data_IF_277732677751
#
_entry.id   IF_277732677751
#
_cell.length_a   1.000
_cell.length_b   1.000
_cell.length_c   1.000
_cell.angle_alpha   90.00
_cell.angle_beta   90.00
_cell.angle_gamma   90.00
#
_symmetry.space_group_name_H-M   'P 1'
#
loop_
_entity.id
_entity.type
_entity.pdbx_description
1 polymer ?
#
# COMPACT_ATOMS: atom_id res chain seq x y z
N UNK A 1 76.96 -6.40 -23.99
CA UNK A 1 76.09 -7.00 -23.12
C UNK A 1 76.18 -6.03 -21.81
N UNK A 2 75.51 -4.91 -21.50
CA UNK A 2 74.52 -5.08 -21.40
C UNK A 2 73.93 -6.48 -19.64
N UNK A 3 73.49 -5.73 -18.62
CA UNK A 3 72.32 -5.65 -17.61
C UNK A 3 72.88 -4.59 -16.09
N UNK A 4 71.71 -3.89 -16.19
CA UNK A 4 71.39 -2.85 -14.82
C UNK A 4 71.47 -3.25 -13.53
N UNK A 5 71.87 -2.84 -12.33
CA UNK A 5 71.80 -3.50 -11.09
C UNK A 5 70.38 -3.12 -10.09
N UNK A 6 70.30 -4.16 -9.33
CA UNK A 6 69.50 -4.15 -8.56
C UNK A 6 69.91 -3.72 -6.91
N UNK A 7 69.37 -2.28 -7.31
CA UNK A 7 68.94 -1.77 -5.93
C UNK A 7 67.49 -2.67 -4.95
N UNK A 8 68.05 -3.11 -3.53
CA UNK A 8 66.93 -2.96 -2.98
C UNK A 8 66.53 -2.12 -1.44
N UNK A 9 65.74 -1.36 -1.98
CA UNK A 9 64.86 -0.68 -0.80
C UNK A 9 64.61 -1.00 0.17
N UNK A 10 64.55 -1.15 1.48
CA UNK A 10 63.43 -1.71 2.03
C UNK A 10 62.53 -0.64 2.35
N UNK A 11 61.02 -1.29 2.63
CA UNK A 11 59.22 -0.59 2.41
C UNK A 11 59.88 0.04 4.25
N UNK A 12 59.77 1.42 4.49
CA UNK A 12 59.40 1.95 5.63
C UNK A 12 57.74 2.30 5.37
N UNK A 13 57.35 1.86 6.16
CA UNK A 13 55.55 2.12 6.47
C UNK A 13 55.17 3.42 6.25
N UNK A 14 54.46 4.03 5.32
CA UNK A 14 53.75 4.75 4.90
C UNK A 14 52.39 4.99 6.07
N UNK A 15 52.19 5.79 7.22
CA UNK A 15 50.96 6.14 7.86
C UNK A 15 50.18 6.69 7.42
N UNK A 16 48.87 6.23 6.76
CA UNK A 16 47.54 6.61 5.53
C UNK A 16 46.16 7.54 7.02
N UNK A 17 46.50 8.69 7.20
CA UNK A 17 45.77 9.42 7.68
C UNK A 17 44.26 9.65 7.35
N UNK A 18 43.29 8.44 8.03
CA UNK A 18 41.91 8.64 7.63
C UNK A 18 41.39 10.14 8.22
N UNK A 19 40.97 10.63 6.67
CA UNK A 19 39.65 11.53 6.92
C UNK A 19 38.46 11.41 6.32
N UNK A 20 37.49 10.73 7.12
CA UNK A 20 36.80 10.66 6.77
C UNK A 20 35.60 11.65 7.02
N UNK A 21 35.15 12.83 6.45
CA UNK A 21 34.35 13.92 6.90
C UNK A 21 33.18 13.45 5.84
N UNK A 22 32.42 12.62 5.77
CA UNK A 22 31.26 13.05 5.12
C UNK A 22 29.86 13.76 6.43
N UNK A 23 30.22 14.71 6.00
CA UNK A 23 28.98 15.48 6.79
C UNK A 23 27.94 14.76 5.99
N UNK A 24 26.92 14.15 5.96
CA UNK A 24 25.93 13.66 5.50
C UNK A 24 24.55 14.55 6.21
N UNK A 25 24.39 15.24 5.85
CA UNK A 25 22.78 16.25 6.44
C UNK A 25 21.95 15.28 5.90
N UNK A 26 21.50 14.28 6.74
CA UNK A 26 20.74 13.88 6.50
C UNK A 26 19.21 15.03 6.90
N UNK A 27 18.49 14.71 6.15
CA UNK A 27 17.34 15.26 6.12
C UNK A 27 16.38 14.37 7.25
N UNK A 28 16.55 14.21 8.27
CA UNK A 28 15.86 13.32 9.62
C UNK A 28 14.27 13.91 8.79
N UNK A 29 13.78 13.00 7.91
CA UNK A 29 12.70 12.77 7.24
C UNK A 29 11.62 12.14 8.47
N UNK A 30 11.47 13.00 9.37
CA UNK A 30 10.26 12.73 10.16
C UNK A 30 9.42 11.86 9.43
N UNK A 31 9.02 10.20 9.83
CA UNK A 31 8.09 10.19 8.82
C UNK A 31 6.45 10.94 9.30
N UNK A 32 6.17 11.21 8.45
CA UNK A 32 4.68 12.10 8.60
C UNK A 32 3.87 10.76 8.54
N UNK A 33 2.92 10.92 9.92
CA UNK A 33 1.55 9.54 10.02
C UNK A 33 1.21 9.68 8.27
N UNK A 34 0.66 8.64 8.33
CA UNK A 34 -0.27 8.61 7.03
C UNK A 34 -1.81 8.99 7.57
N UNK A 35 -2.30 9.66 6.85
CA UNK A 35 -3.28 10.62 6.87
C UNK A 35 -4.44 9.61 6.37
N UNK A 36 -5.25 8.90 7.53
CA UNK A 36 -6.71 8.31 7.57
C UNK A 36 -7.97 8.92 6.83
N UNK A 37 -8.31 8.25 6.46
CA UNK A 37 -9.51 8.49 5.86
C UNK A 37 -10.49 7.14 6.25
N UNK A 38 -11.87 7.65 6.44
CA UNK A 38 -12.73 7.02 6.75
C UNK A 38 -13.87 6.34 5.86
N UNK A 39 -13.69 5.00 5.88
CA UNK A 39 -14.65 3.68 4.78
C UNK A 39 -15.68 3.40 5.83
N UNK A 40 -16.63 3.14 5.09
CA UNK A 40 -18.02 2.59 5.93
C UNK A 40 -17.21 0.94 6.23
N UNK A 41 -17.90 0.45 7.34
CA UNK A 41 -17.14 -1.06 7.59
C UNK A 41 -18.47 -1.50 8.28
N UNK A 42 -18.90 -2.96 8.38
CA UNK A 42 -19.39 -3.64 9.24
C UNK A 42 -18.91 -3.54 10.42
N UNK A 43 -20.25 -3.98 11.68
CA UNK A 43 -20.04 -3.00 12.67
C UNK A 43 -19.32 -4.10 13.85
N UNK A 44 -19.24 -5.55 13.54
CA UNK A 44 -18.71 -6.49 13.80
C UNK A 44 -18.52 -8.19 12.78
N UNK A 45 -17.38 -8.99 13.23
CA UNK A 45 -17.18 -9.42 12.50
C UNK A 45 -18.38 -10.46 11.74
N UNK A 46 -18.21 -10.65 10.42
CA UNK A 46 -18.98 -11.74 10.12
C UNK A 46 -18.94 -12.84 10.28
N UNK A 47 -19.99 -13.92 10.70
CA UNK A 47 -20.02 -15.23 10.87
C UNK A 47 -20.31 -16.52 9.84
N UNK A 48 -20.74 -15.52 9.03
CA UNK A 48 -20.69 -16.24 7.75
C UNK A 48 -20.97 -15.31 6.46
N UNK A 49 -20.80 -15.30 4.99
CA UNK A 49 -20.73 -14.34 4.09
C UNK A 49 -21.65 -15.14 3.04
N UNK A 50 -22.14 -14.38 2.36
CA UNK A 50 -23.07 -14.56 1.48
C UNK A 50 -22.11 -14.44 -0.08
N UNK A 51 -22.44 -15.53 -0.79
CA UNK A 51 -21.62 -16.15 -1.78
C UNK A 51 -21.80 -15.07 -3.22
N UNK A 52 -22.44 -14.29 -3.16
CA UNK A 52 -22.90 -13.44 -4.28
C UNK A 52 -21.33 -12.47 -4.60
N UNK A 53 -20.31 -12.77 -5.69
CA UNK A 53 -19.18 -12.75 -6.77
C UNK A 53 -20.05 -10.80 -6.65
N UNK A 54 -19.32 -10.16 -5.79
CA UNK A 54 -19.13 -8.65 -5.98
C UNK A 54 -18.36 -8.37 -6.68
N UNK A 55 -17.97 -7.48 -7.87
CA UNK A 55 -16.89 -7.43 -9.01
C UNK A 55 -16.76 -5.42 -8.46
N UNK A 56 -15.46 -5.10 -8.59
CA UNK A 56 -15.76 -3.39 -9.09
C UNK A 56 -14.46 -2.95 -9.04
N UNK A 57 -14.29 -1.57 -9.27
CA UNK A 57 -13.04 -1.01 -8.91
C UNK A 57 -13.21 0.40 -8.31
N UNK A 58 -12.57 0.12 -7.32
CA UNK A 58 -12.24 1.06 -5.82
C UNK A 58 -12.22 2.55 -6.51
N UNK A 59 -12.84 3.72 -5.85
CA UNK A 59 -12.47 5.10 -6.67
C UNK A 59 -13.03 5.58 -5.33
N UNK A 60 -11.98 7.07 -5.22
CA UNK A 60 -12.21 7.98 -4.45
C UNK A 60 -13.87 8.14 -3.95
N UNK A 61 -13.83 8.32 -2.98
CA UNK A 61 -15.62 9.27 -3.02
C UNK A 61 -15.28 10.05 -1.61
N UNK A 62 -16.38 11.02 -1.97
CA UNK A 62 -15.97 12.29 -0.85
C UNK A 62 -16.54 11.92 0.67
N UNK A 63 -18.07 11.20 0.22
CA UNK A 63 -18.77 10.74 1.43
C UNK A 63 -18.36 9.82 2.18
N UNK A 64 -18.10 8.40 1.16
CA UNK A 64 -17.46 7.13 1.71
C UNK A 64 -15.87 6.89 2.00
N UNK A 65 -15.19 7.93 1.62
CA UNK A 65 -13.68 7.52 1.47
C UNK A 65 -13.73 6.79 0.05
N UNK A 66 -14.19 5.48 0.13
CA UNK A 66 -14.04 4.66 -1.12
C UNK A 66 -15.14 4.03 -1.77
N UNK A 67 -14.87 4.08 -2.73
CA UNK A 67 -17.00 3.94 -3.66
C UNK A 67 -16.14 2.72 -4.61
N UNK A 68 -17.14 1.92 -4.50
CA UNK A 68 -16.77 0.55 -5.75
C UNK A 68 -17.84 1.35 -6.99
N UNK A 69 -17.11 1.07 -8.38
CA UNK A 69 -17.02 1.24 -9.35
C UNK A 69 -17.95 0.09 -10.29
N UNK A 70 -18.94 -0.25 -11.02
CA UNK A 70 -19.11 -1.06 -11.76
C UNK A 70 -18.66 -0.50 -12.85
N UNK A 71 -17.58 -1.95 -13.85
CA UNK A 71 -17.04 -1.53 -14.71
C UNK A 71 -17.94 -1.77 -16.13
N UNK A 72 -17.75 -0.87 -16.83
CA UNK A 72 -18.49 -0.54 -18.01
C UNK A 72 -19.56 0.22 -17.88
N UNK A 73 -20.58 0.10 -16.73
CA UNK A 73 -21.50 0.98 -16.58
C UNK A 73 -20.94 2.42 -15.85
N UNK A 74 -20.17 2.78 -15.09
CA UNK A 74 -19.32 3.23 -14.27
C UNK A 74 -20.59 3.74 -13.12
N UNK A 75 -21.19 2.70 -12.74
CA UNK A 75 -22.67 3.38 -11.54
C UNK A 75 -21.47 2.64 -10.66
N UNK A 76 -21.83 3.80 -9.28
CA UNK A 76 -21.48 3.40 -8.04
C UNK A 76 -22.30 3.33 -7.15
N UNK A 77 -21.76 2.52 -6.46
CA UNK A 77 -22.01 1.50 -4.83
C UNK A 77 -21.29 1.98 -3.87
N UNK A 78 -22.11 2.07 -2.60
CA UNK A 78 -21.42 2.43 -1.09
C UNK A 78 -20.96 0.80 -1.22
N UNK A 79 -19.63 0.68 -0.77
CA UNK A 79 -18.89 -0.50 -0.25
C UNK A 79 -19.57 -0.25 1.47
N UNK A 80 -19.45 -1.39 2.32
CA UNK A 80 -19.66 -1.63 3.87
C UNK A 80 -18.35 -2.85 3.53
N UNK A 81 -17.51 -2.33 3.83
CA UNK A 81 -16.34 -3.33 3.94
C UNK A 81 -16.16 -4.25 4.86
N UNK A 82 -15.92 -5.39 5.15
CA UNK A 82 -15.53 -6.41 6.30
C UNK A 82 -14.94 -5.27 7.67
N UNK A 83 -15.47 -5.76 8.58
CA UNK A 83 -14.92 -5.59 10.11
C UNK A 83 -13.30 -4.67 10.34
N UNK A 84 -13.27 -4.14 10.73
CA UNK A 84 -11.78 -3.59 10.86
C UNK A 84 -10.97 -2.87 9.65
N UNK A 85 -11.32 -2.96 8.75
CA UNK A 85 -10.82 -2.44 7.43
C UNK A 85 -10.67 -0.86 7.32
N UNK A 86 -9.73 0.06 7.12
CA UNK A 86 -9.53 0.94 7.06
C UNK A 86 -9.29 1.74 5.50
N UNK A 87 -8.66 2.84 5.71
CA UNK A 87 -7.94 3.99 4.46
C UNK A 87 -7.02 4.73 4.92
N UNK A 88 -5.91 4.85 4.07
CA UNK A 88 -4.96 5.58 4.42
C UNK A 88 -5.28 6.12 2.87
N UNK A 89 -3.88 7.63 2.94
CA UNK A 89 -3.47 8.47 1.70
C UNK A 89 -2.01 7.69 1.68
N UNK A 90 -2.01 6.95 0.58
CA UNK A 90 -0.54 6.63 -0.08
C UNK A 90 -0.36 7.04 -1.32
N UNK A 91 0.35 7.81 -1.24
CA UNK A 91 0.69 8.97 -2.43
C UNK A 91 -0.30 9.37 -3.35
N UNK A 92 -0.78 9.70 -4.34
CA UNK A 92 -1.82 10.03 -4.89
C UNK A 92 -2.90 8.91 -5.13
N UNK A 93 -3.04 8.08 -4.17
CA UNK A 93 -4.14 7.45 -4.09
C UNK A 93 -4.40 7.05 -2.75
N UNK A 94 -5.90 6.51 -2.70
CA UNK A 94 -6.39 6.02 -1.30
C UNK A 94 -5.81 4.10 -1.22
N UNK A 95 -5.26 3.51 -0.24
CA UNK A 95 -5.07 2.22 0.41
C UNK A 95 -5.91 1.84 0.84
N UNK A 96 -6.58 0.69 0.52
CA UNK A 96 -7.56 -0.05 1.97
C UNK A 96 -6.62 -0.67 2.16
N UNK A 97 -6.73 -0.95 3.57
CA UNK A 97 -5.72 -2.31 4.44
C UNK A 97 -6.60 -3.00 5.54
N UNK A 98 -6.42 -4.14 5.32
CA UNK A 98 -7.42 -4.93 6.66
C UNK A 98 -7.40 -4.54 8.08
N UNK A 99 -8.13 -5.59 8.37
CA UNK A 99 -8.10 -5.73 10.24
C UNK A 99 -6.49 -4.69 11.08
N UNK A 100 -5.70 -5.69 10.52
CA UNK A 100 -4.42 -5.73 10.48
C UNK A 100 -3.36 -4.85 9.97
N UNK A 101 -3.83 -3.80 9.23
CA UNK A 101 -2.99 -3.05 8.83
C UNK A 101 -2.45 -3.38 7.71
N UNK A 102 -2.68 -4.59 6.96
CA UNK A 102 -2.11 -4.72 5.62
C UNK A 102 -2.53 -4.13 4.39
N UNK A 103 -1.98 -4.26 3.33
CA UNK A 103 -2.46 -3.74 1.96
C UNK A 103 -3.42 -4.70 1.53
N UNK A 104 -4.77 -4.49 0.95
CA UNK A 104 -5.55 -5.44 0.21
C UNK A 104 -5.41 -4.85 -0.62
N UNK A 105 -5.71 -3.89 -1.33
CA UNK A 105 -5.59 -2.66 -2.52
C UNK A 105 -5.11 -1.31 -2.74
N UNK A 106 -5.79 -0.90 -3.70
CA UNK A 106 -5.34 0.74 -4.16
C UNK A 106 -6.73 1.13 -4.75
N UNK A 107 -7.10 2.21 -4.28
CA UNK A 107 -8.21 2.66 -5.63
C UNK A 107 -7.69 2.92 -7.06
N UNK A 108 -8.32 2.40 -7.80
CA UNK A 108 -8.09 1.80 -9.23
C UNK A 108 -8.08 0.59 -9.32
N UNK A 109 -8.02 -0.14 -8.71
CA UNK A 109 -7.77 -1.84 -8.35
C UNK A 109 -8.92 -2.10 -8.81
N UNK A 110 -9.17 -3.24 -10.04
CA UNK A 110 -10.47 -3.91 -9.77
C UNK A 110 -10.58 -5.03 -8.70
N UNK A 111 -11.25 -5.43 -8.10
CA UNK A 111 -11.28 -6.07 -6.58
C UNK A 111 -12.74 -7.06 -6.87
N UNK A 112 -12.33 -8.32 -6.50
CA UNK A 112 -13.93 -9.50 -6.43
C UNK A 112 -13.78 -9.66 -4.34
N UNK A 113 -14.54 -10.00 -4.24
CA UNK A 113 -14.94 -10.23 -3.04
C UNK A 113 -16.50 -10.99 -3.12
N UNK A 114 -17.09 -11.95 -2.18
CA UNK A 114 -18.23 -12.32 -1.28
C UNK A 114 -18.95 -11.07 -0.92
N UNK A 115 -20.10 -11.08 -0.29
CA UNK A 115 -21.03 -10.24 -0.27
C UNK A 115 -22.68 -10.08 -0.49
N UNK A 116 -23.27 -9.16 -0.52
CA UNK A 116 -24.50 -9.07 -0.96
C UNK A 116 -24.85 -7.69 -0.77
N UNK A 117 -26.05 -7.56 -1.98
CA UNK A 117 -26.60 -5.80 -1.49
C UNK A 117 -27.47 -6.18 -0.53
N UNK A 118 -27.19 -5.22 0.65
CA UNK A 118 -28.33 -4.89 1.76
C UNK A 118 -29.35 -3.48 1.40
N UNK A 119 -29.32 -3.00 0.55
CA UNK A 119 -30.28 -2.03 0.40
C UNK A 119 -29.80 -0.87 -1.15
N UNK A 120 -30.87 -0.31 -1.83
CA UNK A 120 -30.55 0.00 -3.05
C UNK A 120 -28.88 1.00 -3.16
N UNK A 121 -28.21 0.76 -3.65
CA UNK A 121 -26.62 1.60 -4.08
C UNK A 121 -25.94 1.16 -2.59
N UNK A 122 -26.35 0.29 -1.76
CA UNK A 122 -25.29 -0.41 -0.99
C UNK A 122 -24.65 -2.18 -1.20
N UNK A 123 -23.62 -2.62 -0.86
CA UNK A 123 -23.10 -3.42 -1.06
C UNK A 123 -22.34 -4.02 0.08
N UNK A 124 -22.82 -5.21 0.97
CA UNK A 124 -21.52 -5.34 1.98
C UNK A 124 -20.55 -6.33 1.19
N UNK A 125 -19.57 -6.14 1.58
CA UNK A 125 -18.57 -6.77 1.10
C UNK A 125 -17.80 -7.76 2.57
N UNK A 126 -17.67 -9.00 2.47
CA UNK A 126 -17.53 -10.43 3.18
C UNK A 126 -16.63 -11.24 2.63
N UNK A 127 -15.55 -11.70 3.47
CA UNK A 127 -14.78 -12.88 3.19
C UNK A 127 -13.11 -12.08 3.08
N UNK A 128 -12.58 -12.86 2.04
CA UNK A 128 -11.47 -12.30 1.38
C UNK A 128 -11.74 -10.84 0.34
N UNK A 129 -10.94 -9.83 0.47
CA UNK A 129 -11.00 -9.15 -1.09
C UNK A 129 -9.80 -9.19 -1.46
N UNK A 130 -9.80 -9.70 -2.99
CA UNK A 130 -8.65 -9.65 -3.58
C UNK A 130 -8.46 -8.90 -4.58
N UNK A 131 -7.48 -8.55 -5.37
CA UNK A 131 -7.49 -7.95 -6.74
C UNK A 131 -7.09 -8.41 -7.61
N UNK A 132 -8.20 -7.96 -8.56
CA UNK A 132 -8.21 -9.34 -9.89
C UNK A 132 -6.96 -8.47 -11.41
N UNK A 133 -6.10 -9.03 -11.66
CA UNK A 133 -5.36 -8.49 -12.48
C UNK A 133 -6.40 -7.77 -14.08
N UNK A 134 -5.75 -6.71 -14.36
CA UNK A 134 -6.87 -6.25 -15.63
C UNK A 134 -5.88 -6.61 -16.63
#
# INVERSE_FOLDING_TARGET
MDSRPGVRIRLATASVALVVLLVACGSDGTPTPPTSVRVTTAAAPANACMDALITGILVPHAAWGIGLQTPGTGELTRPIFPFGYSAVVDGDRLALLDEKGRLVAHTGDLIQSGGGSIDPGSVVLCGGIEVVPG
#
